data_IF_968220287042
#
_entry.id   IF_968220287042
#
_cell.length_a   1.000
_cell.length_b   1.000
_cell.length_c   1.000
_cell.angle_alpha   90.00
_cell.angle_beta   90.00
_cell.angle_gamma   90.00
#
_symmetry.space_group_name_H-M   'P 1'
#
loop_
_entity.id
_entity.type
_entity.pdbx_description
1 polymer ?
#
# COMPACT_ATOMS: atom_id res chain seq x y z
N UNK A 1 -4.58 -14.89 19.52
CA UNK A 1 -2.97 -15.67 19.03
C UNK A 1 -2.65 -16.79 19.32
N UNK A 2 -1.94 -17.52 18.65
CA UNK A 2 -1.28 -18.75 18.96
C UNK A 2 -0.30 -18.62 20.43
N UNK A 3 0.19 -19.83 21.00
CA UNK A 3 0.88 -20.04 21.92
C UNK A 3 2.36 -19.88 21.71
N UNK A 4 2.30 -19.73 19.97
CA UNK A 4 3.73 -19.85 19.61
C UNK A 4 4.55 -18.51 19.49
N UNK A 5 3.79 -17.19 19.36
CA UNK A 5 4.58 -15.63 19.70
C UNK A 5 5.29 -16.11 21.47
N UNK A 6 4.46 -16.31 22.54
CA UNK A 6 5.19 -16.33 23.69
C UNK A 6 6.24 -17.33 23.30
N UNK A 7 6.37 -18.33 22.94
CA UNK A 7 7.38 -18.85 23.00
C UNK A 7 8.46 -18.70 21.90
N UNK A 8 8.69 -17.36 21.30
CA UNK A 8 9.78 -16.41 20.93
C UNK A 8 9.85 -15.32 21.73
N UNK A 9 9.91 -15.40 22.50
CA UNK A 9 9.81 -14.34 23.46
C UNK A 9 9.72 -12.97 23.23
N UNK A 10 8.37 -12.74 22.72
CA UNK A 10 7.92 -11.54 22.05
C UNK A 10 6.77 -11.30 23.45
N UNK A 11 6.60 -10.30 23.58
CA UNK A 11 5.80 -9.61 24.64
C UNK A 11 3.96 -8.87 23.50
N UNK A 12 3.30 -9.24 23.27
CA UNK A 12 2.15 -8.82 22.90
C UNK A 12 1.85 -6.98 23.90
N UNK A 13 1.73 -5.90 22.95
CA UNK A 13 1.83 -4.95 23.55
C UNK A 13 -0.05 -4.34 23.28
N UNK A 14 -0.30 -4.40 21.95
CA UNK A 14 -1.97 -4.42 21.65
C UNK A 14 -2.23 -4.95 20.17
N UNK A 15 -3.42 -4.82 20.16
CA UNK A 15 -4.07 -5.62 18.72
C UNK A 15 -4.75 -4.48 18.54
N UNK A 16 -4.83 -4.33 16.58
CA UNK A 16 -5.50 -3.73 15.93
C UNK A 16 -5.88 -4.35 14.89
N UNK A 17 -7.47 -5.11 14.47
CA UNK A 17 -7.74 -6.15 13.50
C UNK A 17 -6.90 -7.24 13.90
N UNK A 18 -6.48 -7.67 12.32
CA UNK A 18 -5.12 -8.72 12.25
C UNK A 18 -3.83 -8.46 12.85
N UNK A 19 -3.30 -6.82 12.68
CA UNK A 19 -2.13 -5.88 13.49
C UNK A 19 -2.28 -6.73 14.26
N UNK A 20 -0.77 -6.75 14.49
CA UNK A 20 0.20 -6.63 16.37
C UNK A 20 0.93 -5.59 16.47
N UNK A 21 1.18 -4.87 17.95
CA UNK A 21 2.01 -4.59 18.36
C UNK A 21 2.79 -5.07 18.98
N UNK A 22 4.12 -5.69 19.54
CA UNK A 22 4.99 -6.65 19.90
C UNK A 22 5.91 -5.91 20.34
N UNK A 23 6.53 -6.36 21.59
CA UNK A 23 7.82 -5.84 21.91
C UNK A 23 9.05 -6.97 22.01
N UNK A 24 10.03 -6.78 21.96
CA UNK A 24 11.32 -7.50 22.67
C UNK A 24 12.51 -7.01 22.82
N UNK A 25 13.63 -7.43 23.60
CA UNK A 25 14.73 -6.39 23.87
C UNK A 25 14.82 -4.87 23.33
N UNK A 26 13.85 -4.62 24.20
CA UNK A 26 13.26 -3.20 24.56
C UNK A 26 13.45 -2.23 23.16
N UNK A 27 12.50 -3.03 21.92
CA UNK A 27 12.20 -2.44 20.79
C UNK A 27 10.83 -3.33 20.72
N UNK A 28 10.46 -1.91 19.98
CA UNK A 28 8.45 -2.84 19.57
C UNK A 28 8.93 -2.69 18.10
N UNK A 29 8.01 -3.47 17.68
CA UNK A 29 7.66 -3.78 16.30
C UNK A 29 6.29 -4.21 15.86
N UNK A 30 5.93 -3.54 14.51
CA UNK A 30 5.00 -4.39 14.11
C UNK A 30 4.39 -5.30 13.01
N UNK A 31 3.52 -6.55 13.49
CA UNK A 31 3.40 -7.69 12.84
C UNK A 31 2.02 -7.53 12.23
N UNK A 32 2.73 -7.68 11.01
CA UNK A 32 1.07 -8.00 9.68
C UNK A 32 1.26 -9.84 9.85
N UNK A 33 0.08 -10.16 9.37
CA UNK A 33 -0.35 -11.51 8.79
C UNK A 33 -0.79 -11.23 7.31
N UNK A 34 0.23 -12.35 6.48
CA UNK A 34 -0.45 -12.06 5.14
C UNK A 34 -0.02 -11.21 4.22
N UNK A 35 0.77 -10.05 4.97
CA UNK A 35 1.02 -9.01 3.91
C UNK A 35 1.57 -9.14 2.68
N UNK A 36 1.37 -8.22 1.74
CA UNK A 36 2.16 -8.36 0.40
C UNK A 36 3.51 -9.27 0.64
N UNK A 37 3.68 -9.87 -0.37
CA UNK A 37 5.47 -10.06 -1.27
C UNK A 37 6.13 -9.28 -1.57
N UNK A 38 5.22 -8.31 -1.90
CA UNK A 38 6.51 -6.89 -2.15
C UNK A 38 6.89 -6.30 -1.24
N UNK A 39 6.79 -6.87 0.18
CA UNK A 39 7.04 -6.09 1.44
C UNK A 39 8.87 -6.18 2.02
N UNK A 40 9.07 -6.88 1.38
CA UNK A 40 10.48 -6.91 1.56
C UNK A 40 11.80 -5.94 0.41
N UNK A 41 10.76 -5.88 -1.05
CA UNK A 41 11.23 -5.04 -1.37
C UNK A 41 11.21 -3.69 -1.77
N UNK A 42 9.89 -2.97 -0.93
CA UNK A 42 9.74 -2.29 -0.26
C UNK A 42 10.31 -1.47 0.88
N UNK A 43 10.51 -2.63 1.51
CA UNK A 43 11.48 -1.63 2.78
C UNK A 43 13.00 -2.24 2.45
N UNK A 44 13.50 -2.56 1.34
CA UNK A 44 14.29 -2.57 1.09
C UNK A 44 15.36 -1.31 0.59
N UNK A 45 14.05 -0.60 -0.40
CA UNK A 45 13.79 0.59 -0.95
C UNK A 45 13.49 1.28 0.25
N UNK A 46 13.27 1.55 0.86
CA UNK A 46 13.09 2.44 2.39
C UNK A 46 11.84 3.05 2.19
N UNK A 47 11.03 2.48 1.29
CA UNK A 47 9.38 3.23 1.43
C UNK A 47 8.63 2.67 1.91
N UNK A 48 8.46 1.57 3.09
CA UNK A 48 8.17 1.38 3.96
C UNK A 48 9.00 1.08 5.50
N UNK A 49 8.65 0.88 6.62
CA UNK A 49 9.05 0.61 7.64
C UNK A 49 10.26 -0.50 7.58
N UNK A 50 11.61 -0.48 8.56
CA UNK A 50 12.22 -1.61 7.74
C UNK A 50 11.87 -3.27 8.16
N UNK A 51 11.47 -4.38 7.20
CA UNK A 51 11.38 -5.54 7.43
C UNK A 51 12.28 -6.29 8.25
N UNK A 52 12.22 -6.52 9.26
CA UNK A 52 12.96 -7.41 10.31
C UNK A 52 12.94 -8.88 9.94
N UNK A 53 12.45 -9.98 9.52
CA UNK A 53 11.92 -10.92 9.49
C UNK A 53 10.76 -11.16 8.92
N UNK A 54 11.19 -12.41 8.39
CA UNK A 54 9.30 -13.75 8.22
C UNK A 54 9.35 -14.41 8.35
N UNK A 55 8.17 -15.48 8.52
CA UNK A 55 7.94 -16.56 8.63
C UNK A 55 6.69 -16.83 8.79
N UNK A 56 6.61 -18.26 8.47
CA UNK A 56 5.85 -19.28 8.05
C UNK A 56 5.51 -19.98 9.63
N UNK A 57 3.85 -20.14 9.57
CA UNK A 57 3.26 -20.67 11.13
C UNK A 57 2.71 -21.46 10.68
N UNK A 58 1.98 -22.53 11.69
CA UNK A 58 1.98 -24.12 11.81
C UNK A 58 0.63 -24.21 10.83
N UNK A 59 -0.41 -22.95 10.73
CA UNK A 59 -1.33 -23.10 9.89
C UNK A 59 -1.49 -22.36 8.61
N UNK A 60 0.05 -22.22 8.13
CA UNK A 60 0.33 -21.85 7.01
C UNK A 60 0.48 -20.54 6.54
N UNK A 61 -0.23 -19.28 7.56
CA UNK A 61 0.05 -17.89 7.40
C UNK A 61 1.33 -17.54 7.55
N UNK A 62 1.15 -16.17 7.09
CA UNK A 62 2.94 -15.95 6.78
C UNK A 62 2.62 -14.82 7.45
N UNK A 63 3.51 -14.38 8.79
CA UNK A 63 3.83 -13.57 9.47
C UNK A 63 4.64 -12.63 8.96
N UNK A 64 5.23 -11.16 9.02
CA UNK A 64 5.99 -10.09 8.98
C UNK A 64 6.61 -9.06 10.40
N UNK A 65 7.83 -9.05 10.54
CA UNK A 65 7.53 -7.87 11.65
C UNK A 65 8.70 -6.83 10.96
N UNK A 66 7.98 -5.51 10.97
CA UNK A 66 8.53 -4.38 10.73
C UNK A 66 9.16 -3.80 11.90
N UNK A 67 9.88 -2.78 12.02
CA UNK A 67 10.55 -2.13 13.14
C UNK A 67 8.74 -0.78 13.26
N UNK A 68 8.83 -0.63 14.57
CA UNK A 68 7.57 0.48 14.61
C UNK A 68 8.09 1.59 14.47
N UNK A 69 7.84 2.44 14.25
CA UNK A 69 8.18 4.24 13.42
C UNK A 69 7.28 4.67 14.52
N UNK A 70 7.25 5.25 15.61
CA UNK A 70 6.82 6.54 16.14
C UNK A 70 6.69 7.60 14.94
N UNK A 71 5.28 7.97 15.57
CA UNK A 71 4.77 9.46 14.30
C UNK A 71 3.26 9.27 14.31
N UNK A 72 2.99 9.93 12.99
CA UNK A 72 1.83 10.21 12.93
C UNK A 72 1.51 10.14 11.13
N UNK A 73 0.31 9.95 11.11
CA UNK A 73 -0.31 10.05 9.73
C UNK A 73 0.00 11.61 9.21
N UNK A 74 -0.26 11.69 7.73
CA UNK A 74 -0.23 13.10 7.12
C UNK A 74 -1.57 13.60 7.52
N UNK A 75 -1.82 14.66 7.64
CA UNK A 75 -2.86 15.72 7.32
C UNK A 75 -3.13 16.34 5.97
N UNK A 76 -4.06 17.03 5.77
CA UNK A 76 -4.42 17.87 4.64
C UNK A 76 -3.58 18.63 4.20
N UNK A 77 -2.25 19.70 4.54
CA UNK A 77 -1.84 20.46 4.77
C UNK A 77 -0.07 19.73 4.23
N UNK A 78 -0.04 18.34 4.93
CA UNK A 78 1.16 17.60 4.78
C UNK A 78 1.42 17.01 3.44
N UNK A 79 0.08 16.86 2.30
CA UNK A 79 -0.03 16.44 1.07
C UNK A 79 0.96 17.49 0.09
N UNK A 80 1.21 18.62 0.47
CA UNK A 80 2.40 19.46 -0.20
C UNK A 80 3.25 19.14 0.15
N UNK A 81 4.27 18.14 0.81
CA UNK A 81 5.70 17.68 0.84
C UNK A 81 6.28 17.05 -0.29
N UNK A 82 6.99 17.99 -0.81
CA UNK A 82 8.03 17.59 -2.04
C UNK A 82 8.98 15.78 -1.48
N UNK A 83 8.74 15.03 -0.60
CA UNK A 83 8.96 13.80 -0.53
C UNK A 83 8.51 12.88 -0.89
N UNK A 84 6.95 13.50 -1.68
CA UNK A 84 5.76 12.15 -1.97
C UNK A 84 6.11 11.81 -3.52
N UNK A 85 6.20 13.13 -4.29
CA UNK A 85 6.08 13.25 -5.48
C UNK A 85 7.77 12.22 -5.59
N UNK A 86 8.70 11.95 -4.61
CA UNK A 86 10.24 11.53 -4.81
C UNK A 86 10.14 9.87 -4.50
N UNK A 87 8.92 9.31 -4.00
CA UNK A 87 8.72 8.28 -3.12
C UNK A 87 7.71 7.71 -4.57
N UNK A 88 6.71 8.30 -4.67
CA UNK A 88 6.21 7.86 -6.35
C UNK A 88 7.05 7.59 -7.15
N UNK A 89 7.81 8.56 -7.57
CA UNK A 89 8.39 8.46 -8.65
C UNK A 89 10.09 7.17 -8.63
N UNK A 90 9.95 6.89 -6.97
CA UNK A 90 10.92 5.69 -6.75
C UNK A 90 9.92 4.23 -6.86
N UNK A 91 8.70 4.15 -6.61
CA UNK A 91 7.89 3.08 -7.08
C UNK A 91 7.45 2.94 -8.16
N UNK A 92 6.89 3.62 -8.74
CA UNK A 92 6.80 3.77 -10.54
C UNK A 92 7.80 3.10 -11.43
N UNK A 93 9.02 3.63 -10.74
CA UNK A 93 10.29 2.99 -11.51
C UNK A 93 11.22 2.21 -11.07
N UNK A 94 10.23 1.41 -10.13
CA UNK A 94 11.43 0.17 -9.49
C UNK A 94 10.81 -0.78 -10.37
N UNK A 95 11.94 -1.44 -11.44
CA UNK A 95 12.27 -2.52 -11.75
C UNK A 95 11.43 -3.98 -11.23
N UNK A 96 12.39 -3.76 -9.63
CA UNK A 96 11.69 -4.53 -8.72
C UNK A 96 10.51 -5.15 -8.59
N UNK A 97 9.99 -4.10 -8.25
CA UNK A 97 8.79 -4.37 -7.52
C UNK A 97 7.47 -4.80 -8.83
N UNK A 98 8.15 -4.37 -10.47
CA UNK A 98 7.16 -4.13 -11.61
C UNK A 98 7.50 -6.02 -11.72
N UNK A 99 8.60 -6.49 -11.16
CA UNK A 99 8.74 -7.98 -11.70
C UNK A 99 8.28 -8.58 -10.84
N UNK A 100 7.96 -8.37 -9.30
CA UNK A 100 7.37 -9.23 -8.24
C UNK A 100 5.91 -8.93 -8.56
N UNK A 101 5.21 -7.80 -8.84
CA UNK A 101 3.94 -7.90 -9.25
C UNK A 101 3.40 -8.54 -10.83
N UNK A 102 3.98 -8.66 -11.44
CA UNK A 102 3.93 -9.64 -12.53
C UNK A 102 4.17 -11.02 -12.30
N UNK A 103 4.97 -11.43 -11.32
CA UNK A 103 5.12 -13.00 -10.99
C UNK A 103 4.14 -13.60 -10.24
N UNK A 104 3.47 -12.39 -9.27
CA UNK A 104 2.71 -12.63 -8.30
C UNK A 104 0.96 -12.82 -9.18
N UNK A 105 0.76 -12.13 -10.27
CA UNK A 105 -0.22 -12.25 -10.90
C UNK A 105 -1.12 -10.69 -10.77
N UNK A 106 -0.46 -9.96 -10.15
CA UNK A 106 -1.13 -8.52 -9.90
C UNK A 106 -2.13 -7.68 -10.93
N UNK A 107 -3.02 -7.37 -11.13
CA UNK A 107 -4.21 -6.29 -11.83
C UNK A 107 -3.18 -5.66 -12.87
N UNK A 108 -3.20 -6.18 -13.94
CA UNK A 108 -3.04 -4.86 -14.78
C UNK A 108 -4.29 -4.03 -15.60
N UNK A 109 -3.97 -2.71 -14.82
CA UNK A 109 -5.06 -1.69 -15.44
C UNK A 109 -4.64 -0.63 -16.22
N UNK A 110 -5.43 -0.71 -17.47
CA UNK A 110 -5.55 1.01 -18.55
C UNK A 110 -6.36 2.13 -17.81
N UNK A 111 -6.06 2.83 -18.00
CA UNK A 111 -7.35 4.15 -17.88
C UNK A 111 -8.44 4.04 -19.07
N UNK A 112 -8.68 3.17 -19.63
CA UNK A 112 -9.69 2.49 -20.53
C UNK A 112 -10.39 1.28 -19.79
N UNK A 113 -10.14 0.68 -18.79
CA UNK A 113 -10.48 -0.59 -17.92
C UNK A 113 -11.46 -0.05 -16.92
N UNK A 114 -10.03 0.96 -16.10
CA UNK A 114 -10.73 1.76 -15.03
C UNK A 114 -11.81 2.78 -15.42
N UNK A 115 -11.64 3.57 -16.35
CA UNK A 115 -13.16 3.94 -16.74
C UNK A 115 -14.25 2.92 -17.21
N UNK A 116 -14.23 2.16 -17.85
CA UNK A 116 -15.30 0.53 -17.16
C UNK A 116 -15.91 0.81 -16.46
N UNK A 117 -14.78 0.27 -15.66
CA UNK A 117 -15.50 -0.22 -14.02
C UNK A 117 -15.87 0.99 -13.66
N UNK A 118 -15.65 2.11 -13.43
CA UNK A 118 -16.05 3.36 -13.02
C UNK A 118 -17.42 3.71 -13.36
N UNK A 119 -17.90 3.43 -15.08
CA UNK A 119 -19.10 3.14 -15.73
C UNK A 119 -19.84 2.29 -15.06
N UNK A 120 -19.81 1.08 -14.65
CA UNK A 120 -20.11 -0.05 -14.47
C UNK A 120 -20.75 0.12 -13.38
N UNK A 121 -20.23 0.66 -12.19
CA UNK A 121 -21.19 1.48 -11.00
C UNK A 121 -21.60 2.37 -10.63
N UNK A 122 -21.59 3.38 -11.40
CA UNK A 122 -22.66 4.48 -11.86
C UNK A 122 -24.22 3.81 -11.80
N UNK A 123 -24.97 4.34 -11.23
CA UNK A 123 -26.06 4.05 -11.29
C UNK A 123 -27.10 4.79 -11.73
N UNK A 124 -28.41 4.76 -12.02
CA UNK A 124 -28.84 4.94 -13.08
C UNK A 124 -29.79 7.21 -12.42
N UNK A 125 -29.63 6.69 -11.49
CA UNK A 125 -30.14 8.13 -10.67
C UNK A 125 -28.62 8.95 -10.58
N UNK A 126 -27.43 8.40 -10.50
CA UNK A 126 -26.18 9.08 -10.61
C UNK A 126 -26.45 9.44 -12.08
N UNK A 127 -26.71 9.16 -13.40
CA UNK A 127 -26.19 8.97 -14.56
C UNK A 127 -27.63 10.33 -15.11
N UNK A 128 -28.17 10.83 -14.34
CA UNK A 128 -28.91 12.20 -14.18
C UNK A 128 -28.65 12.89 -13.65
N UNK A 129 -27.32 13.54 -13.26
CA UNK A 129 -27.12 14.19 -13.13
C UNK A 129 -25.68 14.92 -14.14
N UNK A 130 -26.42 16.37 -14.49
CA UNK A 130 -25.07 16.77 -15.90
C UNK A 130 -24.02 16.69 -15.82
N UNK A 131 -23.69 17.04 -14.49
CA UNK A 131 -22.11 16.84 -13.65
C UNK A 131 -21.41 15.84 -14.45
N UNK A 132 -21.54 14.87 -13.67
CA UNK A 132 -21.24 13.31 -14.00
C UNK A 132 -21.56 13.30 -15.52
N UNK A 133 -22.34 12.99 -15.92
CA UNK A 133 -22.43 12.73 -17.34
C UNK A 133 -20.86 13.26 -18.16
N UNK A 134 -21.17 15.00 -17.93
CA UNK A 134 -19.78 15.87 -18.26
C UNK A 134 -18.69 15.38 -18.15
N UNK A 135 -18.52 14.89 -16.99
CA UNK A 135 -16.83 14.29 -16.27
C UNK A 135 -16.39 12.47 -16.93
N UNK A 136 -17.66 12.37 -17.54
CA UNK A 136 -17.58 10.85 -18.08
C UNK A 136 -17.43 11.11 -19.19
N UNK A 137 -17.61 12.14 -20.09
CA UNK A 137 -17.45 12.10 -21.19
C UNK A 137 -16.66 13.33 -21.50
N UNK A 138 -15.79 13.71 -20.36
CA UNK A 138 -14.53 14.32 -20.87
C UNK A 138 -13.56 13.05 -20.49
N UNK A 139 -14.13 12.44 -19.96
CA UNK A 139 -12.75 11.47 -19.19
C UNK A 139 -12.59 10.62 -20.59
N UNK A 140 -13.64 9.94 -20.86
CA UNK A 140 -14.06 8.87 -22.23
C UNK A 140 -13.16 9.54 -23.30
N UNK A 141 -13.16 10.56 -23.42
CA UNK A 141 -12.11 11.73 -24.26
C UNK A 141 -10.80 12.18 -24.54
N UNK A 142 -10.09 11.98 -23.35
CA UNK A 142 -9.32 12.62 -22.82
C UNK A 142 -7.94 11.29 -22.13
N UNK A 143 -8.52 9.94 -21.82
CA UNK A 143 -7.94 9.33 -21.30
C UNK A 143 -6.74 8.68 -22.65
N UNK A 144 -5.33 8.51 -22.05
CA UNK A 144 -4.80 7.72 -23.30
C UNK A 144 -5.12 6.79 -23.90
N UNK A 145 -4.48 6.33 -24.99
CA UNK A 145 -5.19 5.22 -26.15
C UNK A 145 -3.98 3.52 -24.54
N UNK A 146 -4.73 2.50 -25.02
CA UNK A 146 -4.21 1.73 -24.08
C UNK A 146 -2.35 0.59 -23.89
N UNK A 147 -1.79 1.57 -25.25
CA UNK A 147 -0.76 1.14 -25.35
C UNK A 147 0.42 1.76 -24.48
N UNK A 148 0.27 1.92 -23.31
CA UNK A 148 1.04 2.04 -21.81
C UNK A 148 2.07 0.58 -21.35
N UNK A 149 3.31 1.14 -20.94
CA UNK A 149 3.86 0.97 -20.37
C UNK A 149 3.63 0.36 -18.89
N UNK A 150 3.12 -0.61 -18.51
CA UNK A 150 2.58 -0.61 -16.96
C UNK A 150 3.66 0.06 -15.50
N UNK A 151 3.17 0.23 -14.72
CA UNK A 151 3.90 0.99 -13.48
C UNK A 151 3.42 0.32 -12.46
N UNK A 152 4.24 -0.03 -11.33
CA UNK A 152 4.06 -0.29 -9.89
C UNK A 152 3.27 0.85 -9.60
N UNK A 153 1.79 0.79 -8.77
CA UNK A 153 1.04 1.74 -8.25
C UNK A 153 0.13 1.73 -7.27
N UNK A 154 0.35 2.19 -5.77
CA UNK A 154 -0.03 2.12 -4.70
C UNK A 154 -1.58 1.86 -5.38
N UNK A 155 -2.07 2.90 -5.61
CA UNK A 155 -3.43 3.55 -5.78
C UNK A 155 -4.33 3.75 -4.73
N UNK A 156 -3.97 4.01 -3.55
CA UNK A 156 -4.73 4.43 -2.63
C UNK A 156 -4.26 5.67 -1.77
N UNK A 157 -3.43 6.69 -2.37
CA UNK A 157 -2.74 7.59 -1.73
C UNK A 157 -3.47 8.53 -0.91
N UNK A 158 -4.64 8.11 -0.15
CA UNK A 158 -4.70 8.82 1.25
C UNK A 158 -4.11 9.10 2.32
N UNK A 159 -4.39 10.36 2.90
CA UNK A 159 -3.07 10.89 3.80
C UNK A 159 -3.27 10.12 5.22
N UNK A 160 -3.85 9.07 5.11
CA UNK A 160 -3.76 8.24 6.33
C UNK A 160 -2.87 6.69 6.01
N UNK A 161 -2.36 6.98 4.76
CA UNK A 161 -1.53 5.94 4.21
C UNK A 161 -0.13 6.64 4.26
N UNK A 162 -0.10 7.75 4.80
CA UNK A 162 1.74 8.28 4.81
C UNK A 162 1.80 8.20 6.32
N UNK A 163 2.83 7.98 7.01
CA UNK A 163 3.21 7.90 7.89
C UNK A 163 4.82 8.98 7.88
N UNK A 164 4.85 9.64 8.77
CA UNK A 164 5.59 10.31 9.01
C UNK A 164 6.33 10.22 10.65
N UNK A 165 7.41 9.32 10.53
CA UNK A 165 8.01 8.89 11.64
C UNK A 165 8.89 10.30 12.40
N UNK A 166 8.67 10.28 13.84
CA UNK A 166 9.63 11.73 14.85
C UNK A 166 10.56 11.61 14.84
N UNK A 167 11.73 10.72 13.40
CA UNK A 167 13.10 11.30 13.18
C UNK A 167 12.80 11.94 11.94
N UNK A 168 11.31 12.09 11.19
CA UNK A 168 11.88 12.80 9.84
C UNK A 168 11.46 11.91 8.44
N UNK A 169 11.69 11.06 8.93
CA UNK A 169 11.47 9.37 7.61
C UNK A 169 9.90 9.68 7.15
N UNK A 170 9.75 9.72 5.88
CA UNK A 170 8.03 9.36 5.38
C UNK A 170 7.69 8.28 4.79
N UNK A 171 6.96 7.33 4.71
CA UNK A 171 6.71 6.19 4.40
C UNK A 171 5.35 6.05 3.96
N UNK A 172 5.24 5.11 2.75
CA UNK A 172 3.46 5.02 2.39
C UNK A 172 3.32 3.55 2.64
N UNK A 173 2.55 3.51 3.63
CA UNK A 173 1.85 2.20 3.83
C UNK A 173 0.86 1.57 3.02
N UNK A 174 0.29 0.37 3.61
CA UNK A 174 -0.88 0.49 3.29
C UNK A 174 -0.63 -0.24 1.71
N UNK A 175 -0.27 -1.11 0.91
CA UNK A 175 -0.11 -1.67 0.27
C UNK A 175 -0.89 -3.01 -0.78
N UNK A 176 -2.44 -3.07 -0.07
CA UNK A 176 -3.07 -4.37 -0.19
C UNK A 176 -4.06 -3.71 -2.04
N UNK A 177 -4.18 -2.83 -1.88
CA UNK A 177 -4.75 -2.23 -3.22
C UNK A 177 -3.98 -1.91 -4.57
N UNK A 178 -2.78 -2.25 -4.11
CA UNK A 178 -1.91 -2.22 -5.07
C UNK A 178 -1.64 -3.10 -6.63
N UNK A 179 -1.80 -2.17 -7.71
CA UNK A 179 -1.74 -2.60 -9.10
C UNK A 179 -0.36 -2.53 -10.16
N UNK A 180 -0.49 -2.82 -10.98
CA UNK A 180 0.39 -2.63 -12.84
C UNK A 180 -0.64 -1.64 -13.37
N UNK A 181 -0.39 -0.35 -13.52
CA UNK A 181 -1.40 0.83 -14.09
C UNK A 181 -0.42 1.77 -15.05
#
# INVERSE_FOLDING_TARGET
MSKEYYQMGWTLDDTYNDDYFCSRDNQRYFIKKNTTPMIATLSAEGIVPRLRWTKRISNGDVLIAQDFENGRTLNTEDMTDKRIPEILKKVHRSTKLKRIMKAQGYSEETASSSLYNLKSIITDELRKNSNIVNALNYLENSIPGDDVEYTPCHTDLHKDNWLLSDQGKLFLVDWEHSILC
#
